data_IF_269644320402
#
_entry.id   IF_269644320402
#
_cell.length_a   1.000
_cell.length_b   1.000
_cell.length_c   1.000
_cell.angle_alpha   90.00
_cell.angle_beta   90.00
_cell.angle_gamma   90.00
#
_symmetry.space_group_name_H-M   'P 1'
#
loop_
_entity.id
_entity.type
_entity.pdbx_description
1 polymer ?
#
# COMPACT_ATOMS: atom_id res chain seq x y z
N UNK A 1 3.87 22.35 -3.18
CA UNK A 1 4.09 20.85 -2.20
C UNK A 1 2.56 20.68 -1.37
N UNK A 2 2.24 19.37 -2.32
CA UNK A 2 1.12 18.55 -2.13
C UNK A 2 1.01 17.41 -1.94
N UNK A 3 1.50 16.63 -0.51
CA UNK A 3 1.54 15.50 -0.18
C UNK A 3 0.58 14.95 0.43
N UNK A 4 0.22 13.86 0.67
CA UNK A 4 -0.41 13.14 1.37
C UNK A 4 0.06 11.67 2.22
N UNK A 5 -0.36 11.90 3.27
CA UNK A 5 0.10 10.25 3.74
C UNK A 5 -0.82 9.67 4.31
N UNK A 6 -0.85 8.36 4.17
CA UNK A 6 -1.81 7.35 5.02
C UNK A 6 -0.71 6.19 5.52
N UNK A 7 -1.55 5.45 6.69
CA UNK A 7 -1.16 4.93 7.36
C UNK A 7 -1.24 5.05 9.31
N UNK A 8 -0.13 4.13 10.40
CA UNK A 8 -0.38 4.53 11.29
C UNK A 8 0.88 4.13 12.07
N UNK A 9 1.55 5.11 12.70
CA UNK A 9 2.95 4.94 13.34
C UNK A 9 3.12 3.49 14.24
N UNK A 10 2.05 2.71 14.54
CA UNK A 10 2.06 1.46 15.57
C UNK A 10 2.54 0.36 14.73
N UNK A 11 3.73 -0.31 15.82
CA UNK A 11 4.55 -1.58 15.30
C UNK A 11 3.74 -2.44 14.61
N UNK A 12 2.39 -2.67 15.18
CA UNK A 12 1.66 -4.07 15.00
C UNK A 12 0.92 -3.25 13.57
N UNK A 13 0.83 -1.66 13.13
CA UNK A 13 -0.29 -1.71 11.89
C UNK A 13 0.34 -2.45 10.39
N UNK A 14 1.41 -2.78 10.35
CA UNK A 14 1.43 -3.52 8.95
C UNK A 14 1.50 -4.78 9.22
N UNK A 15 0.76 -5.64 10.60
CA UNK A 15 0.49 -6.98 10.49
C UNK A 15 -0.64 -7.41 9.71
N UNK A 16 -1.65 -6.21 9.47
CA UNK A 16 -2.84 -6.25 8.53
C UNK A 16 -2.52 -6.38 7.19
N UNK A 17 -1.80 -5.79 6.75
CA UNK A 17 -1.16 -5.51 5.29
C UNK A 17 -0.91 -6.72 4.78
N UNK A 18 0.50 -7.25 5.64
CA UNK A 18 1.91 -8.33 5.24
C UNK A 18 1.08 -9.44 5.77
N UNK A 19 0.41 -9.70 6.92
CA UNK A 19 0.28 -11.06 7.71
C UNK A 19 1.51 -11.02 8.68
N UNK A 20 1.63 -12.33 8.95
CA UNK A 20 2.76 -12.85 9.61
C UNK A 20 2.29 -13.65 11.28
N UNK A 21 3.36 -13.89 11.98
CA UNK A 21 3.21 -14.51 13.35
C UNK A 21 2.61 -13.57 14.32
N UNK A 22 1.22 -13.90 15.19
CA UNK A 22 0.93 -12.94 16.00
C UNK A 22 0.25 -14.07 17.47
N UNK A 23 -0.18 -13.21 18.15
CA UNK A 23 -0.97 -13.97 19.51
C UNK A 23 -0.25 -14.71 20.89
N UNK A 24 -0.24 -14.88 21.43
CA UNK A 24 0.13 -15.58 22.59
C UNK A 24 1.40 -16.72 22.54
N UNK A 25 2.71 -15.84 22.55
CA UNK A 25 3.80 -16.69 22.16
C UNK A 25 3.85 -17.22 20.34
N UNK A 26 3.46 -15.89 19.89
CA UNK A 26 3.41 -16.39 18.44
C UNK A 26 2.90 -17.68 17.82
N UNK A 27 1.68 -17.85 18.34
CA UNK A 27 1.23 -19.02 18.52
C UNK A 27 0.11 -19.25 17.16
N UNK A 28 -0.36 -17.89 16.32
CA UNK A 28 -1.48 -18.36 14.93
C UNK A 28 -0.40 -17.36 14.33
N UNK A 29 -0.82 -17.84 12.74
CA UNK A 29 -0.63 -17.36 11.87
C UNK A 29 -1.31 -16.38 10.88
N UNK A 30 -1.29 -15.02 10.77
CA UNK A 30 -2.29 -14.47 10.22
C UNK A 30 -1.86 -14.25 9.15
N UNK A 31 -3.16 -14.26 7.87
CA UNK A 31 -2.85 -14.25 6.76
C UNK A 31 -2.87 -12.52 6.29
N UNK A 32 -2.07 -12.56 4.98
CA UNK A 32 -2.26 -10.95 4.69
C UNK A 32 -3.85 -10.55 4.39
N UNK A 33 -3.87 -9.30 4.40
CA UNK A 33 -5.12 -8.48 4.29
C UNK A 33 -4.46 -7.25 3.66
N UNK A 34 -4.19 -6.99 2.10
CA UNK A 34 -3.25 -5.81 1.81
C UNK A 34 -4.84 -5.11 1.08
N UNK A 35 -4.73 -3.64 1.73
CA UNK A 35 -5.21 -2.97 0.80
C UNK A 35 -4.44 -1.56 0.50
N UNK A 36 -3.33 -1.69 0.41
CA UNK A 36 -2.32 -1.06 -0.07
C UNK A 36 -1.51 -2.01 -1.05
N UNK A 37 -1.52 -1.10 -2.89
CA UNK A 37 -0.77 -1.89 -3.24
C UNK A 37 1.03 -2.05 -3.17
N UNK A 38 1.45 -2.05 -2.18
CA UNK A 38 2.78 -2.09 -1.55
C UNK A 38 3.08 -4.08 -1.21
N UNK A 39 4.43 -4.26 -1.57
CA UNK A 39 5.17 -5.44 -1.24
C UNK A 39 5.66 -5.18 0.08
N UNK A 40 6.14 -6.09 0.86
CA UNK A 40 6.79 -5.60 2.21
C UNK A 40 8.39 -5.17 1.90
N UNK A 41 9.11 -5.35 1.15
CA UNK A 41 9.75 -4.42 0.42
C UNK A 41 9.34 -2.84 0.95
N UNK A 42 8.67 -2.45 0.21
CA UNK A 42 8.13 -0.86 0.16
C UNK A 42 7.77 -0.68 -1.36
N UNK A 43 8.12 -1.50 -1.85
CA UNK A 43 7.87 -1.27 -3.45
C UNK A 43 6.07 -1.26 -3.95
N UNK A 44 5.95 -0.92 -5.36
CA UNK A 44 4.78 -1.27 -5.77
C UNK A 44 4.51 -2.75 -6.21
N UNK A 45 3.38 -3.14 -6.30
CA UNK A 45 2.99 -4.37 -6.47
C UNK A 45 2.86 -4.52 -8.28
N UNK A 46 3.25 -5.46 -8.80
CA UNK A 46 3.34 -5.36 -10.27
C UNK A 46 2.37 -5.42 -11.22
N UNK A 47 1.08 -5.31 -10.83
CA UNK A 47 -0.05 -5.42 -11.29
C UNK A 47 -0.69 -3.87 -11.07
N UNK A 48 -0.40 -3.05 -10.33
CA UNK A 48 -1.06 -1.98 -9.67
C UNK A 48 -0.20 -0.40 -10.94
N UNK A 49 1.18 -1.24 -11.35
CA UNK A 49 2.13 -0.35 -11.78
C UNK A 49 1.72 0.59 -12.86
N UNK A 50 1.11 -0.36 -14.12
CA UNK A 50 0.21 0.52 -15.18
C UNK A 50 -0.88 1.25 -14.86
N UNK A 51 -1.92 0.51 -13.64
CA UNK A 51 -3.29 1.64 -13.50
C UNK A 51 -2.69 2.96 -12.68
N UNK A 52 -1.37 2.94 -11.70
CA UNK A 52 -1.42 4.16 -11.37
C UNK A 52 -0.68 4.93 -12.41
N UNK A 53 0.02 5.20 -13.43
CA UNK A 53 0.25 5.81 -13.79
C UNK A 53 -0.67 6.13 -14.96
N UNK A 54 -1.20 4.92 -15.58
CA UNK A 54 -2.51 5.58 -16.58
C UNK A 54 -3.34 6.65 -15.80
N UNK A 55 -3.99 6.20 -14.57
CA UNK A 55 -4.00 7.19 -13.59
C UNK A 55 -3.38 8.71 -14.15
N UNK A 56 -2.55 8.62 -13.09
CA UNK A 56 -1.51 9.82 -13.06
C UNK A 56 -1.24 10.32 -14.54
N UNK A 57 -1.57 10.19 -15.55
CA UNK A 57 -1.14 10.39 -17.05
C UNK A 57 -2.51 11.90 -17.42
N UNK A 58 -3.86 10.82 -17.21
CA UNK A 58 -5.00 10.82 -17.82
C UNK A 58 -4.87 12.32 -16.84
N UNK A 59 -4.36 12.23 -15.59
CA UNK A 59 -4.95 13.65 -14.40
C UNK A 59 -4.11 14.65 -15.12
N UNK A 60 -2.84 14.31 -15.76
CA UNK A 60 -1.96 15.34 -15.87
C UNK A 60 -2.52 16.09 -17.43
N UNK A 61 -2.96 15.15 -18.49
CA UNK A 61 -3.61 15.58 -19.45
C UNK A 61 -4.77 16.53 -19.18
N UNK A 62 -5.67 16.20 -18.58
CA UNK A 62 -6.84 16.96 -18.16
C UNK A 62 -6.16 18.31 -17.41
N UNK A 63 -5.54 18.62 -16.51
CA UNK A 63 -4.52 19.44 -15.79
C UNK A 63 -3.91 20.38 -17.09
N UNK A 64 -3.49 19.89 -18.28
CA UNK A 64 -2.38 21.16 -19.31
C UNK A 64 -3.45 21.36 -20.27
N UNK A 65 -4.39 20.81 -20.82
CA UNK A 65 -5.74 21.44 -21.11
C UNK A 65 -6.91 22.42 -20.28
N UNK A 66 -6.37 22.83 -19.90
CA UNK A 66 -6.95 23.80 -18.40
C UNK A 66 -5.88 25.22 -18.75
#
# INVERSE_FOLDING_TARGET
DRQAAVGTNVVYGPIHQFGGKTGRNESVELPARPFLPLTGDGELQLDVVVPILDTIVRHLESAARR
#
